data_IF_925936608674
#
_entry.id   IF_925936608674
#
_cell.length_a   1.000
_cell.length_b   1.000
_cell.length_c   1.000
_cell.angle_alpha   90.00
_cell.angle_beta   90.00
_cell.angle_gamma   90.00
#
_symmetry.space_group_name_H-M   'P 1'
#
loop_
_entity.id
_entity.type
_entity.pdbx_description
1 polymer ?
#
# COMPACT_ATOMS: atom_id res chain seq x y z
N UNK A 1 6.08 3.57 13.29
CA UNK A 1 5.56 3.08 11.78
C UNK A 1 6.00 3.78 10.68
N UNK A 2 6.23 4.83 10.82
CA UNK A 2 6.74 6.14 9.85
C UNK A 2 8.26 5.69 9.74
N UNK A 3 8.89 5.64 10.98
CA UNK A 3 10.06 5.33 10.59
C UNK A 3 10.89 3.89 9.93
N UNK A 4 9.99 2.77 10.18
CA UNK A 4 10.25 1.52 9.65
C UNK A 4 9.91 1.52 7.88
N UNK A 5 8.74 2.25 7.70
CA UNK A 5 8.16 2.84 6.51
C UNK A 5 9.01 3.43 5.26
N UNK A 6 9.60 4.49 6.05
CA UNK A 6 10.79 5.20 5.12
C UNK A 6 11.84 4.45 5.17
N UNK A 7 12.81 3.68 6.20
CA UNK A 7 13.81 3.03 6.01
C UNK A 7 13.58 2.18 4.92
N UNK A 8 12.23 1.37 4.70
CA UNK A 8 12.04 0.15 3.50
C UNK A 8 11.84 0.69 2.48
N UNK A 9 11.40 2.08 2.22
CA UNK A 9 10.95 3.10 1.05
C UNK A 9 12.80 3.13 0.84
N UNK A 10 13.54 3.99 1.31
CA UNK A 10 14.61 4.55 0.95
C UNK A 10 15.66 2.65 0.45
N UNK A 11 15.23 1.78 1.26
CA UNK A 11 16.52 0.20 0.81
C UNK A 11 15.91 -0.01 -0.43
N UNK A 12 14.65 0.43 -0.93
CA UNK A 12 14.20 0.38 -2.56
C UNK A 12 13.90 0.75 -3.55
N UNK A 13 14.80 2.26 -3.40
CA UNK A 13 14.42 2.71 -4.25
C UNK A 13 14.27 4.31 -4.45
N UNK A 14 12.94 4.36 -3.61
CA UNK A 14 12.64 5.59 -3.42
C UNK A 14 13.06 7.00 -4.32
N UNK A 15 13.85 7.32 -2.79
CA UNK A 15 14.38 8.73 -3.19
C UNK A 15 14.89 9.10 -4.51
N UNK A 16 15.60 8.07 -4.82
CA UNK A 16 16.40 8.10 -6.76
C UNK A 16 15.53 8.60 -7.65
N UNK A 17 14.06 7.63 -7.12
CA UNK A 17 12.76 7.42 -8.43
C UNK A 17 11.85 8.57 -8.37
N UNK A 18 12.32 9.82 -6.82
CA UNK A 18 11.02 10.65 -6.84
C UNK A 18 12.05 12.06 -6.77
N UNK A 19 13.27 11.91 -6.45
CA UNK A 19 14.36 13.01 -7.04
C UNK A 19 14.09 13.75 -5.18
N UNK A 20 14.56 12.98 -4.55
CA UNK A 20 14.84 13.59 -2.66
C UNK A 20 15.71 12.73 -1.92
N UNK A 21 16.00 13.10 -1.45
CA UNK A 21 17.51 12.77 -0.68
C UNK A 21 16.75 11.33 0.55
N UNK A 22 15.70 12.11 1.40
CA UNK A 22 15.01 10.19 1.77
C UNK A 22 13.35 10.36 1.42
N UNK A 23 13.24 9.32 1.50
CA UNK A 23 11.22 9.02 1.58
C UNK A 23 10.73 9.79 2.85
N UNK A 24 11.48 10.27 3.67
CA UNK A 24 10.87 11.17 4.84
C UNK A 24 10.62 12.49 4.24
N UNK A 25 10.87 12.89 2.89
CA UNK A 25 10.83 14.17 2.55
C UNK A 25 9.68 14.27 1.62
N UNK A 26 9.05 12.79 1.27
CA UNK A 26 7.85 12.62 0.12
C UNK A 26 6.90 13.17 1.40
N UNK A 27 6.65 13.03 2.94
CA UNK A 27 5.71 13.06 4.09
C UNK A 27 5.58 14.75 4.04
N UNK A 28 4.48 15.08 3.20
CA UNK A 28 4.34 16.76 3.86
C UNK A 28 4.21 17.57 2.18
N UNK A 29 5.49 16.59 1.16
CA UNK A 29 5.11 16.73 -0.30
C UNK A 29 3.72 16.43 -0.84
N UNK A 30 3.66 17.36 -1.87
CA UNK A 30 2.55 16.78 -2.66
C UNK A 30 2.45 16.12 -3.91
N UNK A 31 3.79 15.11 -3.70
CA UNK A 31 4.12 13.77 -4.05
C UNK A 31 3.72 12.68 -3.15
N UNK A 32 3.50 12.88 -1.85
CA UNK A 32 2.48 12.04 -1.75
C UNK A 32 1.46 11.59 -1.24
N UNK A 33 0.33 11.00 -1.95
CA UNK A 33 -0.88 10.56 -1.29
C UNK A 33 -0.70 9.50 -0.35
N UNK A 34 -1.65 9.70 0.75
CA UNK A 34 -2.06 8.64 1.69
C UNK A 34 -3.35 8.17 1.24
N UNK A 35 -3.95 6.96 1.81
CA UNK A 35 -5.25 6.37 1.49
C UNK A 35 -5.35 5.41 2.47
N UNK A 36 -6.96 4.59 2.36
CA UNK A 36 -6.93 3.37 3.32
C UNK A 36 -7.95 2.80 2.31
N UNK A 37 -7.90 1.64 2.59
CA UNK A 37 -8.82 0.56 1.90
C UNK A 37 -10.18 0.93 2.09
N UNK A 38 -10.19 1.36 3.61
CA UNK A 38 -11.11 0.83 4.74
C UNK A 38 -11.14 2.78 4.80
N UNK A 39 -12.12 3.41 4.48
CA UNK A 39 -12.51 5.11 5.14
C UNK A 39 -12.10 5.39 6.28
N UNK A 40 -13.06 4.49 6.89
CA UNK A 40 -13.21 4.96 8.52
C UNK A 40 -12.85 3.90 8.97
N UNK A 41 -11.67 4.23 10.74
CA UNK A 41 -11.70 3.35 11.72
C UNK A 41 -12.81 1.78 11.57
N UNK A 42 -12.37 1.04 11.56
CA UNK A 42 -12.74 -0.71 11.86
C UNK A 42 -12.62 -1.12 12.98
N UNK A 43 -13.34 -1.09 14.04
CA UNK A 43 -13.36 -2.25 14.82
C UNK A 43 -14.01 -3.17 15.12
N UNK A 44 -13.30 -4.25 15.61
CA UNK A 44 -14.23 -5.58 16.27
C UNK A 44 -13.87 -5.60 17.20
N UNK A 45 -14.89 -6.11 18.12
CA UNK A 45 -14.75 -6.31 19.98
C UNK A 45 -14.07 -5.51 20.66
N UNK A 46 -14.23 -3.99 20.10
CA UNK A 46 -13.57 -2.80 20.03
C UNK A 46 -12.07 -2.74 20.32
N UNK A 47 -11.60 -3.52 19.45
CA UNK A 47 -10.13 -3.66 19.16
C UNK A 47 -9.77 -3.31 17.82
N UNK A 48 -9.24 -2.89 17.40
CA UNK A 48 -8.51 -2.30 15.85
C UNK A 48 -8.37 -3.16 14.94
N UNK A 49 -9.14 -3.21 14.02
CA UNK A 49 -9.63 -4.70 12.70
C UNK A 49 -8.19 -4.46 11.96
N UNK A 50 -7.77 -5.92 11.81
CA UNK A 50 -6.18 -6.16 11.16
C UNK A 50 -6.12 -6.45 9.61
N UNK A 51 -7.91 -6.20 9.22
CA UNK A 51 -7.77 -7.20 7.85
C UNK A 51 -7.68 -8.44 7.71
N UNK A 52 -8.12 -9.23 8.85
CA UNK A 52 -7.90 -11.14 8.53
C UNK A 52 -9.84 -11.60 8.80
N UNK A 53 -10.08 -10.94 9.69
CA UNK A 53 -11.22 -11.99 10.02
C UNK A 53 -12.64 -10.65 10.15
N UNK A 54 -13.81 -10.37 9.48
CA UNK A 54 -13.83 -10.95 8.38
C UNK A 54 -12.92 -10.55 7.80
N UNK A 55 -12.80 -10.89 5.95
CA UNK A 55 -11.99 -10.19 4.94
C UNK A 55 -12.46 -9.52 4.41
N UNK A 56 -11.75 -8.42 3.78
CA UNK A 56 -12.49 -6.93 3.50
C UNK A 56 -13.66 -7.50 2.41
N UNK A 57 -12.91 -8.40 1.43
CA UNK A 57 -13.86 -8.36 0.23
C UNK A 57 -14.87 -9.69 1.01
N UNK A 58 -14.99 -9.97 1.63
CA UNK A 58 -15.93 -11.18 2.51
C UNK A 58 -16.98 -10.56 3.17
N UNK A 59 -17.18 -9.49 3.46
CA UNK A 59 -18.40 -8.46 4.44
C UNK A 59 -18.98 -7.53 3.60
N UNK A 60 -20.26 -7.81 3.68
CA UNK A 60 -20.96 -6.31 2.99
C UNK A 60 -20.83 -5.27 2.95
N UNK A 61 -20.61 -4.61 4.61
CA UNK A 61 -20.70 -2.99 4.38
C UNK A 61 -19.17 -2.52 4.15
N UNK A 62 -17.79 -3.48 4.21
CA UNK A 62 -16.46 -3.27 4.07
C UNK A 62 -16.40 -3.38 2.56
N UNK A 63 -16.86 -4.32 1.68
CA UNK A 63 -16.96 -4.07 0.57
C UNK A 63 -17.61 -3.29 -0.43
N UNK A 64 -18.99 -3.01 0.02
CA UNK A 64 -19.47 -1.56 0.01
C UNK A 64 -18.75 0.00 -0.42
N UNK A 65 -17.84 0.01 0.77
CA UNK A 65 -16.74 0.84 1.56
C UNK A 65 -15.65 0.63 0.35
N UNK A 66 -15.38 -0.10 -0.40
CA UNK A 66 -14.09 -0.45 -0.99
C UNK A 66 -14.72 -0.21 -2.26
N UNK A 67 -16.02 -0.20 -3.08
CA UNK A 67 -16.61 -0.38 -3.80
C UNK A 67 -16.76 1.16 -4.42
N UNK A 68 -17.73 1.53 -3.27
CA UNK A 68 -18.25 3.30 -3.43
C UNK A 68 -17.21 4.22 -3.09
N UNK A 69 -15.87 4.37 -2.43
CA UNK A 69 -14.93 5.14 -1.72
C UNK A 69 -13.86 4.78 -1.92
N UNK A 70 -13.16 3.63 -1.98
CA UNK A 70 -11.80 3.37 -2.45
C UNK A 70 -11.30 3.38 -3.95
N UNK A 71 -12.38 2.44 -4.38
CA UNK A 71 -12.24 2.90 -6.47
C UNK A 71 -12.06 4.28 -6.81
N UNK A 72 -13.28 4.85 -5.99
CA UNK A 72 -12.99 6.36 -6.52
C UNK A 72 -11.98 7.15 -6.34
N UNK A 73 -11.74 6.79 -5.07
CA UNK A 73 -10.07 7.84 -4.51
C UNK A 73 -8.90 7.13 -5.60
N UNK A 74 -8.70 6.03 -5.89
CA UNK A 74 -8.03 5.30 -6.66
C UNK A 74 -7.67 5.82 -7.81
N UNK A 75 -9.22 6.13 -8.52
CA UNK A 75 -9.25 6.80 -9.69
C UNK A 75 -8.81 7.84 -9.91
N UNK A 76 -9.14 8.94 -8.80
CA UNK A 76 -8.08 10.32 -8.72
C UNK A 76 -6.97 10.34 -9.00
N UNK A 77 -6.09 9.08 -9.13
CA UNK A 77 -4.82 9.29 -8.70
C UNK A 77 -4.49 8.42 -9.96
N UNK A 78 -4.36 8.40 -11.28
CA UNK A 78 -4.34 8.02 -11.95
C UNK A 78 -2.42 7.68 -12.81
N UNK A 79 -1.73 8.86 -11.87
CA UNK A 79 -0.56 8.88 -12.13
C UNK A 79 0.18 8.59 -11.09
N UNK A 80 0.05 7.77 -10.19
CA UNK A 80 0.66 7.24 -8.91
C UNK A 80 1.08 5.71 -9.01
N UNK A 81 2.51 5.65 -8.20
CA UNK A 81 2.61 4.41 -7.64
C UNK A 81 2.14 4.28 -6.58
N UNK A 82 1.35 3.14 -6.64
CA UNK A 82 0.53 1.94 -5.68
C UNK A 82 1.73 1.51 -4.29
N UNK A 83 1.87 1.81 -3.29
CA UNK A 83 2.78 1.30 -2.06
C UNK A 83 1.52 0.00 -1.29
N UNK A 84 1.17 -0.83 -2.12
CA UNK A 84 0.17 -1.80 -0.48
C UNK A 84 0.95 -1.90 0.79
N UNK A 85 0.20 -1.71 1.69
CA UNK A 85 0.96 -2.15 2.86
C UNK A 85 0.10 -3.45 3.57
N UNK A 86 1.04 -4.29 2.66
CA UNK A 86 0.57 -5.76 3.19
C UNK A 86 -0.27 -6.67 2.72
N UNK A 87 -0.54 -7.57 2.65
CA UNK A 87 -1.54 -8.70 1.64
C UNK A 87 -2.89 -8.03 1.81
N UNK A 88 -3.64 -8.01 2.64
CA UNK A 88 -5.03 -7.53 3.29
C UNK A 88 -5.15 -6.33 1.89
N UNK A 89 -4.26 -5.60 1.95
CA UNK A 89 -4.17 -4.44 0.94
C UNK A 89 -3.98 -5.14 -0.65
N UNK A 90 -2.91 -5.88 -0.66
CA UNK A 90 -2.62 -6.21 -2.12
C UNK A 90 -4.10 -7.12 -2.48
N UNK A 91 -4.59 -7.84 -1.70
CA UNK A 91 -5.71 -8.60 -2.09
C UNK A 91 -7.08 -8.02 -2.66
N UNK A 92 -6.77 -6.63 -1.63
CA UNK A 92 -8.41 -5.54 -2.57
C UNK A 92 -7.52 -5.20 -4.01
N UNK A 93 -6.44 -4.44 -3.86
CA UNK A 93 -5.93 -4.41 -4.85
C UNK A 93 -6.21 -5.33 -6.05
N UNK A 94 -5.88 -6.78 -5.89
CA UNK A 94 -6.26 -7.64 -6.63
C UNK A 94 -7.74 -7.72 -7.21
N UNK A 95 -8.74 -7.51 -6.36
CA UNK A 95 -9.82 -7.35 -6.27
C UNK A 95 -10.48 -6.14 -7.64
N UNK A 96 -9.70 -5.05 -7.21
CA UNK A 96 -9.71 -3.82 -7.84
C UNK A 96 -9.37 -3.93 -9.82
N UNK A 97 -8.19 -4.47 -9.83
CA UNK A 97 -7.50 -5.02 -11.05
C UNK A 97 -8.77 -5.89 -12.02
N UNK A 98 -9.38 -6.48 -11.06
CA UNK A 98 -10.14 -7.69 -12.14
C UNK A 98 -11.14 -6.33 -12.07
N UNK A 99 -11.51 -5.57 -11.73
CA UNK A 99 -13.34 -4.37 -12.07
C UNK A 99 -12.73 -3.49 -12.65
N UNK A 100 -11.73 -3.14 -13.05
CA UNK A 100 -10.95 -2.01 -13.52
C UNK A 100 -9.85 -2.28 -14.53
N UNK A 101 -9.47 -0.65 -15.14
CA UNK A 101 -8.17 -0.98 -16.13
C UNK A 101 -7.21 -0.66 -15.28
N UNK A 102 -6.71 -1.13 -13.58
CA UNK A 102 -5.62 -0.57 -12.96
C UNK A 102 -4.32 -1.12 -13.46
N UNK A 103 -3.25 -0.80 -13.79
CA UNK A 103 -1.99 -1.47 -14.48
C UNK A 103 -1.49 -2.27 -13.32
N UNK A 104 -0.89 -3.40 -13.69
CA UNK A 104 -0.16 -4.15 -13.26
C UNK A 104 1.39 -3.12 -12.42
N UNK A 105 1.94 -2.58 -13.39
CA UNK A 105 2.76 -1.51 -13.08
C UNK A 105 3.26 -0.67 -12.04
N UNK A 106 1.72 -0.27 -12.16
CA UNK A 106 1.45 0.54 -11.02
C UNK A 106 1.27 0.43 -9.34
N UNK A 107 1.45 -0.91 -9.31
CA UNK A 107 1.36 -1.61 -8.34
C UNK A 107 2.32 -2.69 -7.51
N UNK A 108 2.96 -2.05 -6.40
CA UNK A 108 4.30 -2.57 -5.54
C UNK A 108 4.08 -3.36 -4.50
N UNK A 109 3.29 -5.07 -5.31
CA UNK A 109 3.42 -6.04 -4.60
C UNK A 109 4.51 -6.48 -3.71
N UNK A 110 4.01 -7.20 -2.75
CA UNK A 110 4.97 -7.93 -2.03
C UNK A 110 5.38 -7.24 -1.00
N UNK A 111 5.15 -6.06 -0.56
CA UNK A 111 5.35 -4.93 0.41
C UNK A 111 4.93 -5.33 1.85
N UNK A 112 5.88 -5.55 2.94
CA UNK A 112 5.69 -6.19 4.18
C UNK A 112 4.60 -4.85 5.15
N UNK A 113 3.50 -4.88 6.07
CA UNK A 113 3.29 -4.40 6.53
C UNK A 113 4.63 -3.71 7.43
N UNK A 114 4.62 -2.04 7.59
CA UNK A 114 5.26 -1.63 7.82
C UNK A 114 5.21 -1.36 9.82
N UNK A 115 4.06 -1.92 10.60
CA UNK A 115 3.60 -1.93 11.65
C UNK A 115 5.06 -2.35 12.50
N UNK A 116 4.78 -2.29 14.15
CA UNK A 116 6.14 -2.86 14.48
C UNK A 116 6.17 -3.97 15.32
N UNK A 117 4.69 -4.22 15.34
CA UNK A 117 3.95 -5.72 15.99
C UNK A 117 4.31 -6.64 15.05
N UNK A 118 4.29 -6.43 13.74
CA UNK A 118 4.75 -7.29 12.77
C UNK A 118 5.98 -8.54 13.04
N UNK A 119 6.38 -8.98 13.57
CA UNK A 119 7.54 -9.47 14.03
C UNK A 119 8.40 -10.44 12.81
N UNK A 120 7.45 -10.82 11.72
CA UNK A 120 8.31 -11.13 10.54
C UNK A 120 8.16 -10.05 9.73
N UNK A 121 8.32 -8.83 9.03
CA UNK A 121 8.31 -7.36 8.65
C UNK A 121 9.51 -7.49 7.87
N UNK A 122 10.85 -8.49 8.72
CA UNK A 122 12.50 -8.05 8.21
C UNK A 122 12.65 -8.79 7.18
N UNK A 123 12.37 -10.37 7.54
CA UNK A 123 12.09 -11.65 7.13
C UNK A 123 11.48 -11.26 5.72
N UNK A 124 10.03 -10.74 5.84
CA UNK A 124 9.78 -11.08 4.73
C UNK A 124 10.49 -9.62 3.87
N UNK A 125 10.75 -8.25 4.26
CA UNK A 125 11.15 -7.47 3.27
C UNK A 125 12.47 -7.70 2.31
N UNK A 126 13.80 -8.55 3.11
CA UNK A 126 14.76 -8.96 2.86
C UNK A 126 14.02 -9.64 1.79
N UNK A 127 13.40 -10.59 1.55
CA UNK A 127 12.48 -11.77 0.48
C UNK A 127 12.52 -10.66 -0.58
N UNK A 128 11.76 -10.18 -0.42
CA UNK A 128 11.28 -9.26 -1.62
C UNK A 128 11.66 -8.09 -2.26
N UNK A 129 13.06 -7.70 -1.33
CA UNK A 129 13.64 -6.05 -1.48
C UNK A 129 14.36 -5.99 -2.83
N UNK A 130 14.43 -7.28 -3.57
CA UNK A 130 15.28 -7.03 -4.94
C UNK A 130 14.67 -7.12 -5.97
N UNK A 131 13.09 -7.38 -6.00
CA UNK A 131 12.36 -7.48 -6.48
C UNK A 131 11.37 -5.86 -6.70
N UNK A 132 11.00 -5.64 -5.11
CA UNK A 132 10.49 -4.10 -5.12
C UNK A 132 11.49 -3.19 -5.68
N UNK A 133 12.72 -3.15 -5.52
CA UNK A 133 13.89 -2.27 -6.07
C UNK A 133 13.48 -1.70 -7.52
N UNK A 134 13.48 -3.63 -8.36
CA UNK A 134 13.62 -3.39 -9.90
C UNK A 134 12.04 -2.68 -10.20
N UNK A 135 11.06 -3.02 -9.19
CA UNK A 135 9.74 -2.44 -9.92
C UNK A 135 10.05 -0.87 -9.51
N UNK A 136 10.31 -0.27 -8.73
CA UNK A 136 10.65 1.03 -8.45
C UNK A 136 11.10 2.21 -9.41
N UNK A 137 12.79 1.49 -9.32
CA UNK A 137 13.76 2.13 -10.65
C UNK A 137 13.61 2.20 -11.68
N UNK A 138 12.23 0.89 -12.02
CA UNK A 138 11.45 0.52 -13.77
C UNK A 138 10.48 1.47 -13.73
N UNK A 139 9.82 2.59 -12.74
CA UNK A 139 8.60 2.75 -12.95
C UNK A 139 9.05 4.45 -13.52
N UNK A 140 8.03 4.42 -14.34
CA UNK A 140 8.33 6.08 -14.88
C UNK A 140 6.85 6.36 -15.29
N UNK A 141 6.91 7.69 -15.12
CA UNK A 141 5.58 8.42 -15.35
C UNK A 141 5.30 8.59 -16.45
#
# INVERSE_FOLDING_TARGET
>A
MRSNLVSMMDQIGFPETFGVDSSADLFGSSQLRTGSVLKYPVFRDRRNYTGSTPKPLSHPALLEMIDSVFMHELASAPDCLILPLGRSVERVLDYVASKTNLPASRVLTGFPHPSGANGHRQKHFERARKDLRRMVLGWSC
#
